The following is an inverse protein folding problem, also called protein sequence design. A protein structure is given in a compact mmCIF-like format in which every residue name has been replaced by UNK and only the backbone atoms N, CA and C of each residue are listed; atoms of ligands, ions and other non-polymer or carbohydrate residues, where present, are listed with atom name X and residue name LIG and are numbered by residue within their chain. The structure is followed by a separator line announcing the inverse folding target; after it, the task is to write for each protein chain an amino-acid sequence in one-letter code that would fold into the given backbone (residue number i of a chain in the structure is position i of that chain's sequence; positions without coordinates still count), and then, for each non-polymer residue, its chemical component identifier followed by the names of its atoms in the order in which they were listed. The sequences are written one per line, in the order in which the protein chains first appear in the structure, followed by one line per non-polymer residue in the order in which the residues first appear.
data_IF_297323021351
#
_entry.id   IF_297323021351
#
_cell.length_a   1.000
_cell.length_b   1.000
_cell.length_c   1.000
_cell.angle_alpha   90.00
_cell.angle_beta   90.00
_cell.angle_gamma   90.00
#
_symmetry.space_group_name_H-M   'P 1'
#
loop_
_entity.id
_entity.type
_entity.pdbx_description
1 polymer ?
#
# COMPACT_ATOMS: atom_id res chain seq x y z
N UNK A 1 -4.18 24.52 -2.31
CA UNK A 1 -2.67 23.69 -2.22
C UNK A 1 -3.26 22.55 -2.45
N UNK A 2 -2.93 22.25 -3.49
CA UNK A 2 -3.11 20.72 -4.51
C UNK A 2 -1.90 19.53 -3.49
N UNK A 3 -3.12 19.03 -3.25
CA UNK A 3 -2.44 17.88 -2.61
C UNK A 3 -2.54 16.53 -3.97
N UNK A 4 -1.37 16.57 -4.03
CA UNK A 4 -0.85 15.43 -5.04
C UNK A 4 -0.66 14.53 -4.20
N UNK A 5 -1.68 13.33 -4.72
CA UNK A 5 -1.08 11.83 -4.49
C UNK A 5 0.47 11.68 -5.51
N UNK A 6 1.35 11.48 -4.95
CA UNK A 6 2.71 11.29 -4.93
C UNK A 6 2.85 10.15 -4.32
N UNK A 7 1.98 8.76 -4.91
CA UNK A 7 1.82 7.80 -4.89
C UNK A 7 3.00 7.38 -5.79
N UNK A 8 3.73 6.52 -5.35
CA UNK A 8 4.74 5.39 -6.40
C UNK A 8 3.83 5.00 -7.42
N UNK A 9 4.49 4.84 -8.67
CA UNK A 9 3.91 4.38 -10.16
C UNK A 9 3.60 2.90 -9.82
N UNK A 10 2.96 2.47 -10.61
CA UNK A 10 2.50 0.96 -10.86
C UNK A 10 3.16 1.02 -12.10
N UNK A 11 3.60 -0.09 -12.35
CA UNK A 11 4.28 -0.55 -13.96
C UNK A 11 2.81 -1.48 -14.20
N UNK A 12 2.78 -1.71 -15.27
CA UNK A 12 0.87 -2.37 -16.36
C UNK A 12 1.33 -3.61 -15.80
N UNK A 13 2.78 -4.45 -15.67
CA UNK A 13 3.25 -5.64 -15.29
C UNK A 13 2.68 -6.08 -14.06
N UNK A 14 3.42 -5.09 -12.67
CA UNK A 14 2.69 -5.51 -11.66
C UNK A 14 1.65 -5.33 -11.73
N UNK A 15 0.24 -4.63 -12.19
CA UNK A 15 -0.72 -4.94 -11.55
C UNK A 15 -1.31 -5.93 -12.35
N UNK A 16 -1.05 -6.72 -14.06
CA UNK A 16 -1.62 -7.91 -14.24
C UNK A 16 -1.47 -8.91 -13.38
N UNK A 17 0.19 -9.00 -13.33
CA UNK A 17 0.44 -10.58 -12.59
C UNK A 17 -0.18 -10.72 -11.05
N UNK A 18 -0.71 -9.32 -10.23
CA UNK A 18 -1.30 -9.14 -9.17
C UNK A 18 -2.63 -9.73 -9.62
N UNK A 19 -3.19 -9.97 -10.45
CA UNK A 19 -4.41 -10.39 -11.04
C UNK A 19 -4.36 -12.16 -11.11
N UNK A 20 -3.48 -12.43 -10.95
CA UNK A 20 -3.07 -14.24 -11.03
C UNK A 20 -4.03 -14.98 -10.19
N UNK A 21 -3.44 -14.24 -8.68
CA UNK A 21 -4.06 -14.83 -7.54
C UNK A 21 -5.87 -14.36 -7.11
N UNK A 22 -6.51 -13.64 -7.87
CA UNK A 22 -8.00 -13.15 -7.94
C UNK A 22 -8.96 -14.47 -8.14
N UNK A 23 -9.57 -14.63 -7.70
CA UNK A 23 -10.82 -15.65 -7.74
C UNK A 23 -11.85 -14.88 -8.72
N UNK A 24 -12.33 -16.01 -9.30
CA UNK A 24 -12.71 -15.93 -10.62
C UNK A 24 -13.89 -15.17 -10.77
N UNK A 25 -14.47 -14.48 -9.42
CA UNK A 25 -15.44 -13.41 -9.45
C UNK A 25 -14.89 -12.43 -8.10
N UNK A 26 -15.07 -11.34 -8.65
CA UNK A 26 -14.35 -10.31 -7.45
C UNK A 26 -15.13 -8.63 -8.07
N UNK A 27 -15.61 -8.24 -7.30
CA UNK A 27 -16.40 -6.98 -7.29
C UNK A 27 -15.37 -5.89 -7.63
N UNK A 28 -15.86 -4.95 -8.66
CA UNK A 28 -14.75 -3.18 -8.70
C UNK A 28 -13.72 -2.84 -7.39
N UNK A 29 -14.87 -2.72 -6.45
CA UNK A 29 -14.53 -2.01 -5.38
C UNK A 29 -13.13 -2.81 -4.15
N UNK A 30 -13.40 -4.05 -4.34
CA UNK A 30 -12.15 -5.11 -4.11
C UNK A 30 -11.09 -5.16 -4.94
N UNK A 31 -11.24 -4.60 -6.57
CA UNK A 31 -10.37 -4.47 -7.25
C UNK A 31 -9.41 -3.11 -6.66
N UNK A 32 -10.32 -2.25 -6.68
CA UNK A 32 -9.65 -1.06 -6.11
C UNK A 32 -8.95 -0.77 -4.69
N UNK A 33 -9.45 -1.80 -4.16
CA UNK A 33 -8.62 -1.93 -2.77
C UNK A 33 -7.55 -2.38 -3.00
N UNK A 34 -7.36 -3.79 -4.07
CA UNK A 34 -6.07 -4.60 -3.91
C UNK A 34 -5.21 -3.67 -4.66
N UNK A 35 -5.55 -3.06 -5.52
CA UNK A 35 -4.32 -1.91 -6.05
C UNK A 35 -4.10 -0.99 -5.62
N UNK A 36 -4.68 -0.17 -4.51
CA UNK A 36 -4.35 0.72 -3.59
C UNK A 36 -3.35 0.21 -2.57
N UNK A 37 -3.63 -1.40 -2.24
CA UNK A 37 -3.10 -2.38 -0.81
C UNK A 37 -1.49 -2.50 -1.83
N UNK A 38 -1.56 -2.75 -3.09
CA UNK A 38 -0.09 -2.99 -3.56
C UNK A 38 0.74 -1.37 -4.09
N UNK A 39 0.13 -0.76 -3.89
CA UNK A 39 0.94 0.79 -4.24
C UNK A 39 1.26 1.11 -2.40
N UNK A 40 0.55 1.02 -1.81
CA UNK A 40 0.87 1.23 -0.11
C UNK A 40 2.23 0.39 0.54
N UNK A 41 2.06 -0.96 -0.11
CA UNK A 41 3.31 -1.72 -0.26
C UNK A 41 5.06 -1.68 -1.13
N UNK A 42 4.07 -0.93 -2.26
CA UNK A 42 5.84 -0.06 -2.79
C UNK A 42 6.24 0.83 -2.25
N UNK A 43 5.32 1.98 -1.84
CA UNK A 43 5.55 2.71 -1.33
C UNK A 43 6.29 2.90 0.64
N UNK A 44 5.99 1.59 1.15
CA UNK A 44 6.67 1.69 2.16
C UNK A 44 8.03 1.18 2.15
N UNK A 45 7.78 0.05 1.12
CA UNK A 45 9.38 -0.25 0.51
C UNK A 45 10.29 0.62 -0.18
N UNK A 46 10.55 1.45 -0.92
CA UNK A 46 10.59 3.05 -1.14
C UNK A 46 11.29 3.59 0.17
N UNK A 47 10.13 3.87 1.29
CA UNK A 47 10.27 4.42 1.63
C UNK A 47 11.84 3.63 3.16
N UNK A 48 11.34 2.55 3.20
CA UNK A 48 12.39 2.00 3.95
C UNK A 48 13.93 2.29 3.27
N UNK A 49 14.03 2.32 2.00
CA UNK A 49 15.49 1.87 1.52
C UNK A 49 15.86 3.38 1.17
N UNK A 50 14.91 4.55 1.88
CA UNK A 50 15.28 5.64 1.87
C UNK A 50 16.01 6.09 3.39
N UNK A 51 15.35 5.26 4.15
CA UNK A 51 15.51 5.29 5.56
C UNK A 51 14.35 6.10 6.56
N UNK A 52 13.85 6.03 5.57
CA UNK A 52 12.42 6.71 6.21
C UNK A 52 11.47 5.76 6.57
N UNK A 53 11.58 5.35 8.07
CA UNK A 53 11.38 4.60 8.53
C UNK A 53 10.71 5.14 10.23
N UNK A 54 10.16 4.09 10.98
CA UNK A 54 9.49 4.56 12.00
C UNK A 54 10.46 3.44 13.19
N UNK A 55 10.92 4.19 13.93
CA UNK A 55 11.34 3.24 15.23
C UNK A 55 10.60 2.19 16.01
N UNK A 56 10.83 1.46 16.18
CA UNK A 56 10.12 -0.13 16.92
C UNK A 56 8.72 0.68 17.71
N UNK A 57 9.25 1.62 19.07
CA UNK A 57 9.03 1.68 20.16
C UNK A 57 7.67 3.03 19.56
N UNK A 58 8.25 3.78 18.62
CA UNK A 58 7.13 4.50 17.86
C UNK A 58 5.74 4.02 17.29
N UNK A 59 6.16 2.86 16.56
CA UNK A 59 5.17 1.92 15.90
C UNK A 59 4.33 0.96 16.70
N UNK A 60 5.03 0.68 17.94
CA UNK A 60 4.32 -0.14 19.01
C UNK A 60 3.24 0.75 19.94
N UNK A 61 3.86 2.26 20.02
CA UNK A 61 3.22 3.48 20.68
C UNK A 61 1.45 3.76 19.84
N UNK A 62 1.59 3.85 18.54
CA UNK A 62 0.89 3.99 17.55
C UNK A 62 -0.20 2.87 17.19
N UNK A 63 0.37 1.54 17.29
CA UNK A 63 -0.45 0.48 16.90
C UNK A 63 -1.57 -0.11 18.16
N UNK A 64 -1.29 0.11 19.66
CA UNK A 64 -1.77 0.08 20.83
C UNK A 64 -2.62 1.37 20.63
N UNK A 65 -2.62 2.37 19.81
CA UNK A 65 -4.04 3.71 19.93
C UNK A 65 -5.23 3.11 19.25
N UNK A 66 -4.72 1.99 17.82
CA UNK A 66 -6.24 2.09 17.38
C UNK A 66 -6.92 0.85 18.11
N UNK A 67 -7.04 0.43 18.91
CA UNK A 67 -7.35 -0.14 20.14
C UNK A 67 -8.37 0.86 20.87
N UNK A 68 -9.17 1.09 20.48
CA UNK A 68 -10.39 2.40 21.03
C UNK A 68 -11.13 1.13 20.68
#
# INVERSE_FOLDING_TARGET
MTTAATGTLLSKTQVLDSFKDLPEHVSADALIEHILFIQSVMNGISQAERGQTTPHKEAMQEIRSWKK
#
